data_IF_440855854952
#
_entry.id   IF_440855854952
#
_cell.length_a   1.000
_cell.length_b   1.000
_cell.length_c   1.000
_cell.angle_alpha   90.00
_cell.angle_beta   90.00
_cell.angle_gamma   90.00
#
_symmetry.space_group_name_H-M   'P 1'
#
loop_
_entity.id
_entity.type
_entity.pdbx_description
1 polymer ?
#
# COMPACT_ATOMS: atom_id res chain seq x y z
N UNK A 1 -21.01 -10.86 1.14
CA UNK A 1 -20.58 -9.97 1.64
C UNK A 1 -20.11 -9.02 0.99
N UNK A 2 -20.57 -7.70 0.50
CA UNK A 2 -19.98 -6.95 -0.41
C UNK A 2 -18.53 -6.55 -0.10
N UNK A 3 -17.55 -7.05 -0.79
CA UNK A 3 -16.09 -6.69 -0.92
C UNK A 3 -15.41 -5.13 -0.30
N UNK A 4 -15.43 -4.64 0.62
CA UNK A 4 -15.28 -3.14 0.96
C UNK A 4 -13.96 -2.95 0.69
N UNK A 5 -13.44 -1.91 -0.32
CA UNK A 5 -12.22 -1.26 -0.62
C UNK A 5 -12.56 0.01 0.73
N UNK A 6 -11.08 0.33 1.50
CA UNK A 6 -10.81 1.56 2.31
C UNK A 6 -9.82 1.64 2.03
N UNK A 7 -9.70 3.26 1.92
CA UNK A 7 -8.88 3.85 1.17
C UNK A 7 -8.01 4.82 2.28
N UNK A 8 -7.13 4.23 3.22
CA UNK A 8 -6.26 5.04 4.36
C UNK A 8 -5.36 6.46 3.83
N UNK A 9 -5.52 7.39 4.51
CA UNK A 9 -4.68 8.86 3.64
C UNK A 9 -4.20 8.94 5.02
N UNK A 10 -5.00 9.10 6.10
CA UNK A 10 -3.99 9.16 7.34
C UNK A 10 -4.28 8.37 8.15
N UNK A 11 -3.69 8.50 9.54
CA UNK A 11 -3.41 7.16 10.45
C UNK A 11 -5.05 7.31 11.03
N UNK A 12 -5.77 8.13 11.17
CA UNK A 12 -6.97 8.11 11.98
C UNK A 12 -8.18 7.27 11.25
N UNK A 13 -8.14 7.06 9.92
CA UNK A 13 -8.56 7.10 8.78
C UNK A 13 -9.15 4.98 9.11
N UNK A 14 -7.83 4.87 9.99
CA UNK A 14 -8.10 3.12 10.46
C UNK A 14 -9.32 3.17 11.48
N UNK A 15 -9.55 4.19 12.28
CA UNK A 15 -10.22 4.08 13.31
C UNK A 15 -11.94 3.68 12.55
N UNK A 16 -12.08 3.82 11.21
CA UNK A 16 -13.30 3.73 10.70
C UNK A 16 -13.58 1.65 10.83
N UNK A 17 -12.30 0.90 11.04
CA UNK A 17 -12.71 -0.39 11.05
C UNK A 17 -13.20 -0.58 12.49
N UNK A 18 -14.01 -1.90 12.82
CA UNK A 18 -14.26 -2.76 13.91
C UNK A 18 -12.98 -3.10 14.37
N UNK A 19 -13.38 -3.76 15.46
CA UNK A 19 -11.65 -4.78 16.24
C UNK A 19 -11.80 -6.05 15.14
N UNK A 20 -13.07 -6.95 14.40
CA UNK A 20 -12.16 -7.69 13.42
C UNK A 20 -11.99 -7.37 12.53
N UNK A 21 -11.81 -6.23 12.11
CA UNK A 21 -11.70 -5.74 10.57
C UNK A 21 -10.07 -5.80 10.93
N UNK A 22 -9.71 -4.86 11.72
CA UNK A 22 -8.76 -4.50 12.02
C UNK A 22 -7.72 -5.05 12.23
N UNK A 23 -8.08 -6.00 13.16
CA UNK A 23 -7.24 -7.98 13.43
C UNK A 23 -6.81 -8.08 11.70
N UNK A 24 -7.59 -8.06 10.72
CA UNK A 24 -7.28 -8.62 9.51
C UNK A 24 -6.19 -7.99 8.89
N UNK A 25 -6.88 -6.55 9.00
CA UNK A 25 -6.12 -5.23 8.09
C UNK A 25 -4.40 -5.54 8.90
N UNK A 26 -4.20 -5.88 10.52
CA UNK A 26 -2.95 -5.89 11.16
C UNK A 26 -2.05 -6.91 10.54
N UNK A 27 -2.91 -8.06 10.01
CA UNK A 27 -1.63 -9.02 9.42
C UNK A 27 -1.73 -8.22 7.88
N UNK A 28 -2.59 -7.83 7.17
CA UNK A 28 -1.80 -7.48 5.71
C UNK A 28 -1.15 -6.32 6.09
N UNK A 29 -1.33 -5.22 6.88
CA UNK A 29 -0.57 -4.67 6.50
C UNK A 29 0.85 -4.91 7.69
N UNK A 30 1.46 -5.56 7.70
CA UNK A 30 2.86 -6.22 7.62
C UNK A 30 3.27 -6.54 6.46
N UNK A 31 2.72 -7.01 6.19
CA UNK A 31 3.05 -7.61 4.82
C UNK A 31 3.49 -6.70 3.98
N UNK A 32 2.18 -5.55 3.53
CA UNK A 32 2.43 -4.76 3.19
C UNK A 32 3.60 -3.48 3.29
N UNK A 33 4.45 -3.33 4.33
CA UNK A 33 4.82 -2.95 5.26
C UNK A 33 6.31 -3.58 4.73
N UNK A 34 6.15 -4.33 4.75
CA UNK A 34 7.74 -4.54 4.13
C UNK A 34 7.90 -4.83 3.19
N UNK A 35 6.55 -5.12 2.00
CA UNK A 35 6.83 -4.69 0.56
C UNK A 35 7.41 -3.44 0.08
N UNK A 36 6.29 -2.51 0.85
CA UNK A 36 6.98 -1.00 0.38
C UNK A 36 8.15 -0.53 0.84
N UNK A 37 8.60 -0.80 2.07
CA UNK A 37 10.37 -0.64 2.26
C UNK A 37 11.16 -1.06 0.97
N UNK A 38 10.88 -2.44 0.91
CA UNK A 38 11.57 -3.18 -0.21
C UNK A 38 11.28 -2.00 -1.44
N UNK A 39 10.33 -1.61 -1.85
CA UNK A 39 10.05 -1.00 -2.86
C UNK A 39 10.73 0.30 -3.06
N UNK A 40 10.55 1.47 -1.75
CA UNK A 40 11.10 2.32 -1.87
C UNK A 40 12.61 2.08 -1.82
N UNK A 41 13.16 1.40 -1.61
CA UNK A 41 14.85 1.18 -1.30
C UNK A 41 14.98 0.87 -3.15
N UNK A 42 14.41 0.18 -4.01
CA UNK A 42 14.38 -0.37 -5.47
C UNK A 42 14.33 1.24 -6.24
N UNK A 43 13.36 2.30 -6.02
CA UNK A 43 12.89 2.86 -6.46
C UNK A 43 13.96 4.58 -6.33
N UNK A 44 14.74 4.45 -5.43
CA UNK A 44 15.74 5.14 -4.63
C UNK A 44 16.74 4.85 -5.67
N UNK A 45 16.98 3.70 -5.99
CA UNK A 45 18.43 3.09 -6.56
C UNK A 45 18.09 3.45 -8.22
N UNK A 46 16.53 3.60 -8.58
CA UNK A 46 16.37 3.50 -9.57
C UNK A 46 16.43 5.51 -9.89
N UNK A 47 15.92 5.96 -9.29
CA UNK A 47 16.49 7.54 -9.05
C UNK A 47 17.66 7.82 -9.66
N UNK A 48 18.73 7.08 -8.93
CA UNK A 48 20.30 7.30 -8.79
C UNK A 48 20.49 6.96 -10.54
N UNK A 49 19.83 6.20 -11.53
CA UNK A 49 19.31 5.88 -12.80
C UNK A 49 18.93 7.26 -13.67
N UNK A 50 18.61 8.01 -13.27
CA UNK A 50 17.40 9.00 -13.96
C UNK A 50 16.13 8.75 -13.75
N UNK A 51 15.58 7.27 -13.24
CA UNK A 51 14.66 7.33 -13.20
C UNK A 51 13.54 7.37 -11.85
N UNK A 52 12.88 8.84 -11.90
CA UNK A 52 11.81 9.03 -11.24
C UNK A 52 11.13 7.88 -11.14
N UNK A 53 10.61 7.14 -9.78
CA UNK A 53 9.69 5.98 -9.48
C UNK A 53 8.68 7.04 -8.19
N UNK A 54 7.48 6.93 -8.62
CA UNK A 54 7.26 7.19 -7.24
C UNK A 54 5.88 6.39 -6.43
N UNK A 55 5.88 5.76 -5.19
CA UNK A 55 4.84 5.19 -4.88
C UNK A 55 3.84 5.64 -4.31
N UNK A 56 2.98 4.76 -4.02
CA UNK A 56 1.51 5.64 -3.64
C UNK A 56 1.67 5.97 -2.01
N UNK A 57 1.63 6.63 -1.23
CA UNK A 57 1.46 6.61 0.03
C UNK A 57 0.13 7.06 0.65
N UNK A 58 -0.63 5.96 0.15
CA UNK A 58 -2.22 5.72 0.75
C UNK A 58 -1.86 3.92 0.46
N UNK A 59 -2.45 3.51 1.44
CA UNK A 59 -2.91 2.04 1.92
C UNK A 59 -4.48 2.46 1.19
N UNK A 60 -4.58 0.97 0.05
CA UNK A 60 -5.87 0.23 -0.08
C UNK A 60 -5.85 -0.87 0.62
N UNK A 61 -6.41 -0.89 0.85
CA UNK A 61 -7.08 -2.69 1.43
C UNK A 61 -8.52 -2.79 1.25
N UNK A 62 -8.97 -4.11 0.62
CA UNK A 62 -9.97 -4.78 0.78
C UNK A 62 -9.77 -5.56 1.67
N UNK A 63 -11.06 -5.53 2.45
CA UNK A 63 -11.68 -6.12 3.74
C UNK A 63 -13.12 -7.74 3.03
N UNK A 64 -11.82 -8.44 2.64
CA UNK A 64 -12.45 -10.05 2.19
C UNK A 64 -12.73 -10.90 3.11
N UNK A 65 -12.80 -10.93 4.23
CA UNK A 65 -12.74 -11.75 5.48
C UNK A 65 -11.18 -12.40 5.18
N UNK A 66 -10.45 -12.78 4.36
CA UNK A 66 -9.51 -13.38 4.72
C UNK A 66 -8.24 -12.79 5.13
N UNK A 67 -6.78 -13.39 5.16
CA UNK A 67 -5.88 -12.76 5.80
C UNK A 67 -4.60 -12.99 4.52
N UNK A 68 -4.01 -11.88 4.23
CA UNK A 68 -3.11 -12.03 3.13
C UNK A 68 -3.23 -10.76 2.31
N UNK A 69 -1.97 -10.21 1.80
CA UNK A 69 -2.26 -9.18 0.65
C UNK A 69 -2.15 -10.36 -0.67
N UNK A 70 -3.26 -9.95 -1.56
CA UNK A 70 -3.61 -10.81 -2.54
C UNK A 70 -3.09 -9.80 -3.95
N UNK A 71 -3.08 -8.59 -4.03
CA UNK A 71 -2.36 -7.42 -5.11
C UNK A 71 -1.79 -6.17 -4.33
N UNK A 72 -0.89 -6.49 -5.00
CA UNK A 72 -0.35 -4.51 -4.55
C UNK A 72 -0.31 -3.87 -5.83
N UNK A 73 -0.45 -2.66 -5.96
CA UNK A 73 -0.97 -1.77 -7.25
C UNK A 73 0.73 -0.67 -6.92
N UNK A 74 1.47 -0.96 -7.83
CA UNK A 74 2.71 0.59 -8.17
C UNK A 74 2.21 1.30 -9.11
N UNK A 75 2.05 2.66 -8.68
CA UNK A 75 2.06 3.29 -10.36
C UNK A 75 3.27 4.13 -10.24
N UNK A 76 3.63 3.48 -11.45
CA UNK A 76 5.12 3.59 -11.93
C UNK A 76 5.22 5.00 -12.76
N UNK A 77 5.36 6.67 -12.78
CA UNK A 77 5.20 7.34 -13.49
C UNK A 77 6.67 7.48 -13.39
N UNK A 78 7.44 7.42 -15.19
CA UNK A 78 8.41 8.12 -15.89
C UNK A 78 8.55 9.63 -15.92
N UNK A 79 8.77 10.61 -14.84
CA UNK A 79 9.52 11.51 -15.11
C UNK A 79 9.60 12.13 -16.61
N UNK A 80 9.17 12.63 -17.22
CA UNK A 80 10.14 13.29 -18.57
C UNK A 80 10.53 14.13 -18.30
N UNK A 81 12.05 13.80 -18.98
CA UNK A 81 13.34 14.78 -18.88
C UNK A 81 12.76 16.43 -19.56
N UNK A 82 12.80 17.48 -19.29
CA UNK A 82 12.61 18.80 -19.67
C UNK A 82 13.38 18.79 -20.13
#
# INVERSE_FOLDING_TARGET
MSEQIYEFKNVTDILVLDEKQFERFLADFKEWFHFQKQARTEAEKLRELGLNITLADVIRWKDDDMIGVGKITIDVQKARDY
#
